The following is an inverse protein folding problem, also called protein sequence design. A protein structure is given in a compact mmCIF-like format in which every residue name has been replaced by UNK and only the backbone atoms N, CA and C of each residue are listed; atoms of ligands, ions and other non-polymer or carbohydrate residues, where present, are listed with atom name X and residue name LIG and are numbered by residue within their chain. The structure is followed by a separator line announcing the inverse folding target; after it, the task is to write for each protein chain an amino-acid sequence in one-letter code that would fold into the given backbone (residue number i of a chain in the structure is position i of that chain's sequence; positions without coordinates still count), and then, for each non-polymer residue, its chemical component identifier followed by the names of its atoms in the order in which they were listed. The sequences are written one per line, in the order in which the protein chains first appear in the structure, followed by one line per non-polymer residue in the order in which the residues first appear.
data_IF_268350008729
#
_entry.id   IF_268350008729
#
_cell.length_a   1.000
_cell.length_b   1.000
_cell.length_c   1.000
_cell.angle_alpha   90.00
_cell.angle_beta   90.00
_cell.angle_gamma   90.00
#
_symmetry.space_group_name_H-M   'P 1'
#
loop_
_entity.id
_entity.type
_entity.pdbx_description
1 polymer ?
#
# COMPACT_ATOMS: atom_id res chain seq x y z
N UNK A 1 -0.94 -16.98 9.73
CA UNK A 1 -0.69 -15.82 9.23
C UNK A 1 -0.32 -16.08 7.79
N UNK A 2 -0.52 -15.42 6.71
CA UNK A 2 -0.03 -15.22 5.78
C UNK A 2 1.72 -15.32 5.34
N UNK A 3 2.18 -16.18 4.81
CA UNK A 3 3.61 -16.17 4.18
C UNK A 3 4.09 -15.11 3.42
N UNK A 4 4.77 -14.33 3.10
CA UNK A 4 5.40 -13.61 2.49
C UNK A 4 6.95 -13.71 1.88
N UNK A 5 7.07 -13.79 0.38
CA UNK A 5 8.49 -14.05 -0.20
C UNK A 5 8.35 -12.95 -0.78
N UNK A 6 10.05 -12.62 -1.10
CA UNK A 6 10.62 -11.93 -2.01
C UNK A 6 11.06 -12.55 -3.24
N UNK A 7 11.16 -12.89 -4.51
CA UNK A 7 11.45 -13.30 -5.66
C UNK A 7 13.17 -12.89 -6.02
N UNK A 8 13.85 -13.32 -6.33
CA UNK A 8 15.37 -13.05 -6.94
C UNK A 8 15.13 -11.89 -7.52
N UNK A 9 14.33 -11.54 -8.93
CA UNK A 9 14.17 -11.13 -9.86
C UNK A 9 14.25 -9.85 -8.87
N UNK A 10 13.11 -9.76 -7.46
CA UNK A 10 12.97 -8.06 -7.18
C UNK A 10 14.19 -8.40 -6.57
N UNK A 11 15.04 -8.90 -5.55
CA UNK A 11 15.73 -8.78 -5.02
C UNK A 11 17.07 -8.44 -5.84
N UNK A 12 17.28 -8.81 -7.13
CA UNK A 12 18.01 -8.27 -7.89
C UNK A 12 18.27 -6.49 -8.32
N UNK A 13 16.86 -6.33 -8.22
CA UNK A 13 16.26 -4.81 -8.41
C UNK A 13 16.11 -4.03 -7.05
N UNK A 14 16.32 -4.40 -6.07
CA UNK A 14 16.24 -3.64 -4.96
C UNK A 14 16.72 -4.53 -3.55
N UNK A 15 17.80 -4.85 -3.42
CA UNK A 15 18.80 -5.59 -2.61
C UNK A 15 18.19 -5.18 -1.38
N UNK A 16 17.94 -4.06 -1.20
CA UNK A 16 17.56 -3.37 0.30
C UNK A 16 15.90 -3.59 0.98
N UNK A 17 15.71 -3.95 -0.12
CA UNK A 17 14.20 -4.23 -0.17
C UNK A 17 13.52 -4.87 1.61
N UNK A 18 12.81 -3.82 2.48
CA UNK A 18 12.16 -4.77 3.22
C UNK A 18 10.77 -4.41 3.50
N UNK A 19 9.80 -5.39 3.55
CA UNK A 19 8.57 -5.04 3.96
C UNK A 19 8.04 -5.63 5.27
N UNK A 20 6.87 -4.86 5.42
CA UNK A 20 5.80 -5.57 6.61
C UNK A 20 4.57 -6.19 6.37
N UNK A 21 3.81 -7.43 6.42
CA UNK A 21 3.04 -7.65 6.82
C UNK A 21 2.22 -7.67 7.80
N UNK A 22 1.15 -7.24 7.85
CA UNK A 22 0.52 -7.26 9.43
C UNK A 22 -1.00 -8.12 8.92
N UNK A 23 -1.55 -8.50 9.65
CA UNK A 23 -2.69 -9.19 9.98
C UNK A 23 -3.93 -8.96 10.90
N UNK A 24 -5.10 -8.97 10.38
CA UNK A 24 -6.04 -8.11 12.00
C UNK A 24 -7.40 -8.98 11.46
N UNK A 25 -8.12 -9.61 12.91
CA UNK A 25 -9.60 -9.42 12.51
C UNK A 25 -10.15 -8.08 12.42
N UNK A 26 -11.15 -7.60 11.75
CA UNK A 26 -11.28 -6.15 11.42
C UNK A 26 -13.08 -5.94 11.19
N UNK A 27 -13.64 -5.03 11.93
CA UNK A 27 -15.08 -4.66 11.21
C UNK A 27 -14.54 -3.48 10.88
N UNK A 28 -15.11 -3.45 9.71
CA UNK A 28 -15.02 -2.14 8.58
C UNK A 28 -16.27 -1.15 8.78
N UNK A 29 -16.16 -0.71 8.79
CA UNK A 29 -17.59 0.81 8.89
C UNK A 29 -17.54 1.56 7.30
N UNK A 30 -18.57 2.42 6.97
CA UNK A 30 -18.71 3.06 6.08
C UNK A 30 -17.74 4.37 5.93
N UNK A 31 -17.55 5.12 7.13
CA UNK A 31 -17.39 6.02 7.56
C UNK A 31 -17.58 6.36 9.00
N UNK A 32 -16.22 6.97 9.44
CA UNK A 32 -15.55 7.58 10.68
C UNK A 32 -15.39 8.87 10.66
N UNK A 33 -15.82 9.76 11.54
CA UNK A 33 -15.62 11.06 11.89
C UNK A 33 -14.96 11.37 11.86
N UNK A 34 -14.27 10.95 12.90
CA UNK A 34 -12.61 10.83 13.70
C UNK A 34 -11.54 10.48 13.15
N UNK A 35 -11.69 9.61 12.11
CA UNK A 35 -10.68 9.53 11.42
C UNK A 35 -10.38 10.36 10.30
N UNK A 36 -11.70 11.12 9.50
CA UNK A 36 -11.35 12.17 8.64
C UNK A 36 -11.08 13.57 9.43
N UNK A 37 -11.61 13.68 10.86
CA UNK A 37 -10.41 14.60 11.61
C UNK A 37 -8.71 14.72 11.44
N UNK A 38 -8.55 13.21 11.53
CA UNK A 38 -7.38 13.18 11.87
C UNK A 38 -6.30 13.23 10.08
N UNK A 39 -7.23 12.84 9.39
CA UNK A 39 -7.02 12.98 7.83
C UNK A 39 -6.91 14.73 7.26
N UNK A 40 -8.16 15.38 7.63
CA UNK A 40 -7.85 16.32 7.41
C UNK A 40 -6.89 17.36 7.93
N UNK A 41 -6.44 17.17 9.11
CA UNK A 41 -5.70 17.79 10.24
C UNK A 41 -4.01 17.48 9.30
N UNK A 42 -3.82 16.30 8.68
CA UNK A 42 -2.83 16.07 7.91
C UNK A 42 -2.76 16.73 6.61
N UNK A 43 -3.94 16.31 5.84
CA UNK A 43 -3.77 17.44 4.74
C UNK A 43 -3.97 18.62 4.75
N UNK A 44 -4.12 19.26 5.92
CA UNK A 44 -3.68 21.47 6.50
C UNK A 44 -2.53 21.06 6.81
N UNK A 45 -1.87 20.18 7.47
CA UNK A 45 -0.33 20.42 7.81
C UNK A 45 0.58 20.34 6.69
N UNK A 46 0.60 19.42 5.35
CA UNK A 46 0.75 18.98 4.45
C UNK A 46 0.90 20.34 3.82
N UNK A 47 -0.70 21.29 3.28
CA UNK A 47 -0.81 22.30 2.50
C UNK A 47 0.04 23.36 2.76
N UNK A 48 0.23 23.27 4.40
CA UNK A 48 0.97 25.04 5.02
C UNK A 48 2.78 24.48 4.83
N UNK A 49 3.58 23.48 4.86
CA UNK A 49 4.61 22.91 4.72
C UNK A 49 5.04 21.96 3.53
N UNK A 50 4.24 21.77 2.83
CA UNK A 50 4.78 20.89 1.67
C UNK A 50 4.70 21.45 0.11
N UNK A 51 5.45 21.21 -0.96
CA UNK A 51 5.11 21.48 -2.37
C UNK A 51 5.02 20.37 -3.17
N UNK A 52 4.48 20.57 -3.92
CA UNK A 52 4.05 19.47 -4.89
C UNK A 52 5.99 19.06 -5.92
N UNK A 53 6.96 20.12 -5.48
CA UNK A 53 8.43 19.45 -5.82
C UNK A 53 8.50 18.71 -4.68
N UNK A 54 8.15 19.40 -3.38
CA UNK A 54 9.20 18.20 -1.70
C UNK A 54 8.63 17.29 -2.30
N UNK A 55 7.34 16.63 -2.45
CA UNK A 55 7.27 14.99 -2.11
C UNK A 55 7.94 14.50 -3.06
N UNK A 56 8.46 14.61 -4.07
CA UNK A 56 9.57 13.93 -5.02
C UNK A 56 11.21 13.44 -3.79
N UNK A 57 11.07 14.57 -3.14
CA UNK A 57 12.52 14.70 -2.37
C UNK A 57 12.01 13.18 -1.23
N UNK A 58 10.92 12.98 -0.50
CA UNK A 58 10.79 12.02 0.44
C UNK A 58 11.32 10.65 -0.01
N UNK A 59 12.14 10.14 1.03
CA UNK A 59 12.92 8.81 0.69
C UNK A 59 11.96 7.99 0.31
N UNK A 60 11.02 7.29 0.80
CA UNK A 60 10.08 6.72 0.91
C UNK A 60 9.60 6.67 -0.56
N UNK A 61 9.20 7.60 -1.26
CA UNK A 61 8.75 8.30 -2.34
C UNK A 61 9.83 7.85 -3.48
N UNK A 62 11.17 8.77 -3.08
CA UNK A 62 12.25 8.46 -4.19
C UNK A 62 12.58 7.40 -4.64
N UNK A 63 12.42 6.21 -3.10
CA UNK A 63 12.98 4.80 -3.62
C UNK A 63 11.69 3.84 -4.26
N UNK A 64 10.67 3.91 -4.46
CA UNK A 64 9.82 3.56 -5.01
C UNK A 64 9.76 4.23 -6.68
N UNK A 65 9.56 5.27 -7.09
CA UNK A 65 10.18 5.77 -8.32
C UNK A 65 11.06 5.42 -8.53
N UNK A 66 12.71 5.20 -7.92
CA UNK A 66 14.08 4.38 -8.43
C UNK A 66 13.66 2.67 -9.12
N UNK A 67 12.70 2.22 -8.02
CA UNK A 67 12.46 0.70 -8.23
C UNK A 67 11.65 0.92 -9.88
N UNK A 68 10.54 1.61 -10.07
CA UNK A 68 10.13 1.50 -11.19
C UNK A 68 10.46 1.64 -12.54
N UNK A 69 11.63 2.83 -12.28
CA UNK A 69 12.90 3.05 -13.23
C UNK A 69 13.90 2.32 -13.89
N UNK A 70 13.73 1.37 -12.66
CA UNK A 70 15.07 0.16 -12.50
C UNK A 70 13.94 -0.73 -13.51
N UNK A 71 12.77 -0.98 -13.24
CA UNK A 71 11.89 -1.76 -14.30
C UNK A 71 11.47 -1.43 -15.72
N UNK A 72 12.19 -0.38 -15.64
CA UNK A 72 11.74 -0.09 -17.52
C UNK A 72 10.34 1.39 -17.23
N UNK A 73 9.79 1.86 -16.13
CA UNK A 73 8.15 2.84 -15.98
C UNK A 73 8.65 3.62 -15.32
N UNK A 74 8.00 4.38 -16.05
CA UNK A 74 8.25 6.07 -15.88
C UNK A 74 7.09 6.21 -14.69
N UNK A 75 7.41 6.44 -13.71
CA UNK A 75 6.83 6.36 -12.22
C UNK A 75 5.80 7.92 -12.00
N UNK A 76 5.90 8.83 -13.07
CA UNK A 76 5.55 9.83 -13.50
C UNK A 76 3.86 9.49 -13.98
N UNK A 77 4.04 8.83 -14.65
CA UNK A 77 2.94 7.86 -15.65
C UNK A 77 2.02 7.17 -14.49
N UNK A 78 2.84 6.27 -14.42
CA UNK A 78 2.37 5.43 -13.20
C UNK A 78 2.70 5.04 -11.66
N UNK A 79 2.45 6.90 -11.36
CA UNK A 79 2.38 6.52 -10.31
C UNK A 79 2.04 5.97 -8.75
N UNK A 80 2.85 6.00 -7.89
CA UNK A 80 2.76 5.31 -6.58
C UNK A 80 1.33 6.21 -6.12
N UNK A 81 0.88 4.70 -4.99
CA UNK A 81 -0.34 5.32 -4.41
C UNK A 81 -0.48 6.39 -3.51
N UNK A 82 0.95 6.05 -2.36
CA UNK A 82 1.45 7.45 -1.80
C UNK A 82 1.73 8.57 -2.18
N UNK A 83 2.65 8.87 -3.02
CA UNK A 83 2.53 9.86 -3.84
C UNK A 83 1.63 10.88 -4.61
N UNK A 84 0.70 9.85 -4.99
CA UNK A 84 -0.47 10.16 -5.67
C UNK A 84 -1.69 11.08 -4.88
N UNK A 85 -1.94 9.92 -3.73
CA UNK A 85 -2.51 11.00 -2.57
C UNK A 85 -2.68 12.35 -2.13
N UNK A 86 -0.67 12.30 -1.42
CA UNK A 86 -0.14 13.54 -0.83
C UNK A 86 0.01 15.07 -2.35
N UNK A 87 -0.10 14.64 -3.37
CA UNK A 87 0.03 15.60 -4.35
C UNK A 87 -1.50 15.87 -4.52
N UNK A 88 -2.33 14.94 -4.58
CA UNK A 88 -4.08 14.97 -4.09
C UNK A 88 -4.37 16.33 -3.57
N UNK A 89 -3.82 16.01 -2.34
CA UNK A 89 -4.06 17.11 -1.28
C UNK A 89 -3.27 18.19 -1.61
N UNK A 90 -2.03 17.99 -1.76
CA UNK A 90 -1.45 19.81 -2.64
C UNK A 90 -1.96 20.45 -3.48
N UNK A 91 -2.88 19.78 -4.52
CA UNK A 91 -3.21 20.52 -5.05
C UNK A 91 -4.58 21.26 -4.87
N UNK A 92 -4.93 21.17 -3.83
CA UNK A 92 -6.60 21.54 -2.90
C UNK A 92 -7.42 20.48 -3.43
N UNK A 93 -7.43 19.06 -3.80
CA UNK A 93 -8.40 18.39 -4.24
C UNK A 93 -8.60 17.61 -3.06
N UNK A 94 -10.00 17.56 -2.69
CA UNK A 94 -10.44 16.38 -1.51
C UNK A 94 -10.00 15.22 -1.64
N UNK A 95 -9.17 14.42 -0.62
CA UNK A 95 -9.17 13.00 -0.91
C UNK A 95 -10.69 12.21 -0.92
N UNK A 96 -10.55 11.41 -1.53
CA UNK A 96 -11.75 10.59 -1.63
C UNK A 96 -12.15 9.29 -0.69
N UNK A 97 -13.70 9.47 -0.02
CA UNK A 97 -13.69 8.71 0.99
C UNK A 97 -14.50 7.78 0.48
N UNK A 98 -13.94 6.50 0.95
CA UNK A 98 -14.26 5.07 0.41
C UNK A 98 -15.02 4.26 1.39
N UNK A 99 -14.16 3.86 2.18
CA UNK A 99 -14.79 3.13 3.64
C UNK A 99 -14.12 3.36 4.81
N UNK A 100 -14.19 3.19 6.29
CA UNK A 100 -12.93 3.33 7.24
C UNK A 100 -11.28 2.97 7.13
N UNK A 101 -11.20 1.67 6.66
CA UNK A 101 -10.18 0.59 6.44
C UNK A 101 -9.83 1.39 5.46
N UNK A 102 -10.55 1.71 4.16
CA UNK A 102 -9.33 2.59 2.99
C UNK A 102 -8.55 3.43 3.05
N UNK A 103 -9.76 4.57 3.87
CA UNK A 103 -9.61 5.39 4.34
C UNK A 103 -8.31 5.56 5.82
N UNK A 104 -8.12 4.57 6.61
CA UNK A 104 -7.28 4.59 7.35
C UNK A 104 -5.69 4.73 6.58
N UNK A 105 -6.07 3.68 5.77
CA UNK A 105 -4.61 2.77 5.00
C UNK A 105 -3.79 4.25 4.05
N UNK A 106 -5.11 4.94 3.73
CA UNK A 106 -4.45 6.25 2.39
C UNK A 106 -4.30 7.35 3.93
N UNK A 107 -4.55 7.36 5.02
CA UNK A 107 -3.51 8.23 6.07
C UNK A 107 -2.30 7.57 6.41
N UNK A 108 -2.03 6.40 6.65
CA UNK A 108 -0.97 5.75 6.98
C UNK A 108 0.39 5.99 5.77
N UNK A 109 -0.65 5.59 4.60
CA UNK A 109 0.46 5.93 3.39
C UNK A 109 0.88 7.33 3.27
N UNK A 110 0.12 8.21 3.37
CA UNK A 110 0.43 9.50 3.17
C UNK A 110 1.45 10.40 4.54
N UNK A 111 0.74 9.76 5.60
CA UNK A 111 1.81 10.27 6.82
C UNK A 111 3.66 9.33 6.66
N UNK A 112 3.58 8.10 5.91
CA UNK A 112 5.02 7.69 5.95
C UNK A 112 5.44 7.71 4.47
N UNK A 113 4.44 8.37 3.31
CA UNK A 113 5.30 8.02 1.85
C UNK A 113 5.00 6.69 1.00
N UNK A 114 4.83 5.61 2.25
CA UNK A 114 5.20 4.07 1.34
C UNK A 114 3.55 3.87 0.73
N UNK A 115 3.89 3.09 -0.46
CA UNK A 115 2.60 2.77 -1.12
C UNK A 115 2.18 1.44 -0.12
N UNK A 116 0.81 1.25 0.23
CA UNK A 116 0.64 0.09 1.20
C UNK A 116 -0.46 -0.32 0.39
N UNK A 117 -0.98 -1.84 -0.08
CA UNK A 117 -1.87 -2.72 -0.19
C UNK A 117 -3.03 -2.84 1.34
N UNK A 118 -4.13 -3.11 1.04
CA UNK A 118 -5.06 -3.85 1.85
C UNK A 118 -5.78 -4.28 1.06
N UNK A 119 -5.89 -5.86 1.40
CA UNK A 119 -6.52 -6.81 0.78
C UNK A 119 -7.18 -7.62 1.67
N UNK A 120 -8.47 -8.54 1.03
CA UNK A 120 -9.37 -9.54 2.03
C UNK A 120 -7.85 -10.75 1.86
N UNK A 121 -8.49 -11.29 3.23
CA UNK A 121 -7.47 -12.39 3.40
C UNK A 121 -8.27 -13.74 2.72
N UNK A 122 -9.34 -13.72 3.18
CA UNK A 122 -10.19 -15.03 2.82
C UNK A 122 -10.43 -14.81 1.35
N UNK A 123 -9.69 -14.23 0.38
CA UNK A 123 -10.19 -13.67 -1.33
C UNK A 123 -8.39 -14.46 -1.88
N UNK A 124 -7.37 -14.56 -0.54
CA UNK A 124 -5.87 -15.10 -1.46
C UNK A 124 -6.38 -16.35 -1.73
N UNK A 125 -5.83 -16.78 -2.46
CA UNK A 125 -5.62 -18.28 -2.75
C UNK A 125 -4.13 -19.29 -2.79
N UNK A 126 -4.16 -19.88 -2.06
CA UNK A 126 -2.85 -20.48 -1.17
C UNK A 126 -2.61 -20.01 0.34
N UNK A 127 -1.26 -20.11 0.43
CA UNK A 127 -0.59 -19.44 2.13
C UNK A 127 0.23 -18.58 1.94
N UNK A 128 0.75 -18.12 0.81
CA UNK A 128 1.98 -17.54 0.39
C UNK A 128 1.77 -16.62 -0.79
N UNK A 129 2.16 -15.61 -0.25
CA UNK A 129 2.44 -14.11 -1.20
C UNK A 129 3.94 -13.98 -1.19
N UNK A 130 3.70 -13.88 -2.70
CA UNK A 130 5.20 -13.73 -3.64
C UNK A 130 5.35 -12.07 -4.23
N UNK A 131 6.40 -11.19 -3.37
CA UNK A 131 6.84 -9.88 -4.10
C UNK A 131 7.82 -10.15 -5.75
N UNK A 132 7.17 -9.90 -6.49
CA UNK A 132 8.04 -9.98 -7.97
C UNK A 132 7.56 -9.15 -8.69
N UNK A 133 7.62 -9.20 -10.01
CA UNK A 133 8.00 -8.00 -11.17
C UNK A 133 7.09 -8.52 -12.14
N UNK A 134 5.86 -8.15 -12.84
CA UNK A 134 4.87 -8.16 -13.81
C UNK A 134 4.97 -8.27 -14.65
N UNK A 135 5.17 -9.25 -15.71
CA UNK A 135 5.23 -9.80 -17.19
C UNK A 135 4.39 -9.13 -18.19
N UNK A 136 4.77 -9.63 -19.18
CA UNK A 136 4.01 -8.96 -20.17
C UNK A 136 2.46 -9.81 -20.22
N UNK A 137 1.27 -9.54 -20.82
CA UNK A 137 0.07 -10.14 -20.68
C UNK A 137 0.33 -11.01 -19.64
N UNK A 138 0.21 -10.76 -18.78
CA UNK A 138 -0.24 -11.11 -17.10
C UNK A 138 -1.44 -10.76 -16.83
N UNK A 139 -2.56 -11.60 -16.61
CA UNK A 139 -3.92 -10.92 -16.52
C UNK A 139 -3.88 -9.76 -15.09
N UNK A 140 -4.16 -8.93 -15.36
CA UNK A 140 -4.62 -8.02 -14.23
C UNK A 140 -5.85 -7.37 -14.36
N UNK A 141 -6.86 -7.39 -13.29
CA UNK A 141 -7.96 -6.76 -13.14
C UNK A 141 -7.68 -5.56 -12.18
N UNK A 142 -7.14 -4.24 -12.33
CA UNK A 142 -7.23 -3.26 -11.49
C UNK A 142 -8.33 -2.70 -10.69
N UNK A 143 -8.55 -2.40 -9.48
CA UNK A 143 -10.00 -1.48 -8.93
C UNK A 143 -10.57 -0.54 -9.59
N UNK A 144 -11.83 -0.55 -9.94
CA UNK A 144 -12.35 0.56 -10.95
C UNK A 144 -11.25 1.02 -12.21
N UNK A 145 -10.79 0.02 -12.72
CA UNK A 145 -9.82 0.48 -13.78
C UNK A 145 -10.02 -0.69 -14.76
N UNK A 146 -10.39 -2.14 -14.92
CA UNK A 146 -10.63 -3.15 -15.76
C UNK A 146 -8.88 -3.85 -15.81
N UNK A 147 -9.21 -4.36 -17.11
CA UNK A 147 -7.78 -5.22 -17.27
C UNK A 147 -6.69 -4.07 -17.53
N UNK A 148 -5.27 -3.86 -16.85
CA UNK A 148 -4.15 -3.15 -17.25
C UNK A 148 -3.11 -4.02 -17.16
N UNK A 149 -2.15 -3.60 -17.96
CA UNK A 149 -0.95 -3.97 -18.10
C UNK A 149 -0.04 -3.45 -16.89
N UNK A 150 0.54 -4.85 -15.86
CA UNK A 150 1.79 -4.83 -14.68
C UNK A 150 2.85 -5.00 -15.51
N UNK A 151 2.89 -5.28 -16.73
CA UNK A 151 4.70 -5.59 -16.81
C UNK A 151 5.48 -4.83 -16.04
N UNK A 152 6.60 -4.79 -15.76
CA UNK A 152 7.26 -4.10 -15.34
C UNK A 152 7.31 -3.60 -13.97
N UNK A 153 6.26 -3.79 -13.24
CA UNK A 153 5.70 -2.96 -11.70
C UNK A 153 6.31 -4.12 -11.10
N UNK A 154 6.43 -3.76 -9.40
CA UNK A 154 6.46 -4.19 -8.81
C UNK A 154 5.27 -5.41 -8.43
N UNK A 155 4.44 -6.35 -8.19
CA UNK A 155 3.46 -7.18 -8.16
C UNK A 155 3.25 -8.50 -7.11
N UNK A 156 2.70 -8.47 -5.97
CA UNK A 156 2.34 -9.52 -5.31
C UNK A 156 1.55 -10.34 -5.67
N UNK A 157 1.49 -11.79 -5.98
CA UNK A 157 1.18 -12.64 -6.47
C UNK A 157 0.74 -13.44 -5.37
N UNK A 158 -0.62 -14.33 -5.36
CA UNK A 158 -1.04 -15.43 -4.29
C UNK A 158 -0.76 -16.90 -5.63
N UNK A 159 -1.41 -17.99 -5.43
CA UNK A 159 -1.39 -19.17 -6.60
C UNK A 159 -2.42 -18.74 -7.41
N UNK A 160 -3.02 -17.80 -7.58
CA UNK A 160 -3.93 -17.67 -9.18
C UNK A 160 -3.11 -16.48 -9.97
N UNK A 161 -2.59 -15.73 -9.04
CA UNK A 161 -2.38 -14.21 -9.90
C UNK A 161 -1.68 -13.05 -8.91
N UNK A 162 -1.46 -12.17 -9.63
CA UNK A 162 -1.60 -10.98 -9.12
C UNK A 162 -2.42 -10.33 -8.40
N UNK A 163 -2.13 -9.65 -7.21
CA UNK A 163 -3.25 -9.33 -5.99
C UNK A 163 -3.12 -7.86 -5.83
N UNK A 164 -1.75 -7.14 -5.87
CA UNK A 164 -1.38 -5.64 -5.33
C UNK A 164 -0.28 -5.03 -6.28
N UNK A 165 -0.47 -3.92 -6.25
CA UNK A 165 1.05 -3.17 -6.99
C UNK A 165 0.84 -2.21 -6.06
N UNK A 166 2.30 -1.11 -6.38
CA UNK A 166 2.43 -0.10 -5.41
C UNK A 166 1.28 1.16 -6.47
N UNK A 167 0.66 1.10 -7.28
CA UNK A 167 -0.22 1.57 -8.18
C UNK A 167 -1.57 1.30 -7.91
N UNK A 168 -1.91 0.26 -7.92
CA UNK A 168 -3.07 -0.10 -7.67
C UNK A 168 -3.33 -1.60 -7.56
N UNK A 169 -4.60 -1.98 -6.38
CA UNK A 169 -4.93 -3.60 -5.86
C UNK A 169 -5.71 -4.10 -7.15
N UNK A 170 -5.65 -5.56 -6.76
CA UNK A 170 -6.39 -6.35 -7.83
C UNK A 170 -8.15 -5.95 -7.36
N UNK A 171 -9.10 -6.41 -8.72
CA UNK A 171 -10.65 -6.56 -7.55
C UNK A 171 -11.00 -7.83 -7.36
N UNK A 172 -10.49 -8.66 -7.55
CA UNK A 172 -10.37 -9.86 -6.85
C UNK A 172 -10.46 -10.29 -5.17
N UNK A 173 -9.23 -9.31 -4.52
CA UNK A 173 -8.81 -9.60 -3.38
C UNK A 173 -8.86 -8.17 -2.68
N UNK A 174 -9.84 -7.27 -3.07
CA UNK A 174 -9.94 -5.62 -2.77
C UNK A 174 -10.79 -6.09 -1.44
N UNK A 175 -10.20 -5.26 -0.83
CA UNK A 175 -11.47 -4.89 0.94
C UNK A 175 -13.02 -4.46 0.10
N UNK A 176 -13.50 -4.60 1.10
CA UNK A 176 -15.30 -4.23 1.65
C UNK A 176 -15.78 -3.66 2.63
N UNK A 177 -16.83 -3.76 2.94
CA UNK A 177 -17.26 -3.22 4.08
C UNK A 177 -17.45 -4.67 4.53
N UNK A 178 -17.62 -5.81 3.86
CA UNK A 178 -17.76 -7.02 4.54
C UNK A 178 -16.25 -7.76 5.42
N UNK A 179 -15.42 -7.33 4.46
CA UNK A 179 -13.56 -7.76 5.10
C UNK A 179 -13.63 -7.90 6.73
N UNK A 180 -13.75 -9.53 6.69
CA UNK A 180 -13.49 -9.25 8.22
C UNK A 180 -12.28 -10.04 8.51
N UNK A 181 -11.57 -10.25 7.87
CA UNK A 181 -9.93 -10.77 7.68
C UNK A 181 -9.00 -9.89 7.04
N UNK A 182 -8.17 -9.06 7.74
CA UNK A 182 -7.14 -8.28 6.70
C UNK A 182 -5.77 -8.76 6.63
N UNK A 183 -5.08 -8.04 5.28
CA UNK A 183 -3.63 -8.38 5.60
C UNK A 183 -3.14 -6.90 4.79
N UNK A 184 -2.65 -6.45 5.26
CA UNK A 184 -1.74 -5.18 4.98
C UNK A 184 -0.18 -5.40 4.84
N UNK A 185 0.32 -4.89 3.51
CA UNK A 185 1.34 -5.29 3.11
C UNK A 185 2.06 -3.28 2.60
N UNK A 186 3.05 -2.71 3.62
CA UNK A 186 4.12 -2.56 3.55
C UNK A 186 5.34 -2.15 2.83
N UNK A 187 5.68 -1.68 1.97
CA UNK A 187 6.45 -1.60 0.65
C UNK A 187 7.20 -0.48 0.88
N UNK A 188 8.55 -1.19 1.42
CA UNK A 188 9.83 -0.12 1.93
C UNK A 188 10.98 -0.14 0.91
N UNK A 189 10.97 -0.04 -0.09
CA UNK A 189 11.82 0.13 -1.07
C UNK A 189 13.27 1.29 -0.79
N UNK A 190 13.12 1.66 0.60
CA UNK A 190 14.26 2.22 0.56
C UNK A 190 15.05 1.63 1.46
N UNK A 191 14.80 0.85 2.09
CA UNK A 191 15.45 -0.43 2.93
C UNK A 191 15.28 0.27 4.45
N UNK A 192 14.56 1.19 4.81
CA UNK A 192 14.79 1.64 6.26
C UNK A 192 13.80 0.97 7.25
N UNK A 193 14.25 -0.19 7.70
CA UNK A 193 13.67 -0.54 8.51
C UNK A 193 12.72 -0.37 9.65
N UNK A 194 13.31 0.70 10.34
CA UNK A 194 13.11 1.57 11.38
C UNK A 194 11.10 2.48 10.84
N UNK A 195 11.13 2.50 10.01
CA UNK A 195 10.12 3.39 9.02
C UNK A 195 9.02 2.57 9.04
N UNK A 196 9.70 1.33 8.41
CA UNK A 196 8.59 0.45 8.18
C UNK A 196 7.64 0.06 9.03
N UNK A 197 8.63 -0.62 10.46
CA UNK A 197 8.04 -0.95 10.95
C UNK A 197 7.22 0.44 12.37
N UNK A 198 7.56 1.59 12.21
CA UNK A 198 6.88 2.65 12.67
C UNK A 198 5.80 2.87 11.95
N UNK A 199 5.30 2.81 10.36
CA UNK A 199 4.68 2.29 9.89
C UNK A 199 3.47 1.26 10.34
N UNK A 200 3.94 -0.17 10.19
CA UNK A 200 2.82 -1.16 10.78
C UNK A 200 2.68 -0.95 11.95
N UNK A 201 3.27 -0.28 13.06
CA UNK A 201 2.42 0.04 14.38
C UNK A 201 1.61 1.12 14.33
N UNK A 202 1.38 1.98 13.73
CA UNK A 202 0.72 3.22 13.39
C UNK A 202 -0.55 2.44 13.22
N UNK A 203 -0.50 1.78 11.57
CA UNK A 203 -1.42 1.08 11.01
C UNK A 203 -2.21 0.19 11.85
N UNK A 204 -1.74 -1.07 12.99
CA UNK A 204 -2.26 -0.98 14.29
C UNK A 204 -3.01 -0.63 15.17
N UNK A 205 -2.32 0.96 15.58
CA UNK A 205 -3.10 1.34 16.23
C UNK A 205 -4.22 2.17 15.60
N UNK A 206 -4.39 2.35 14.24
CA UNK A 206 -5.63 3.35 13.79
C UNK A 206 -6.31 1.61 13.61
N UNK A 207 -5.92 0.78 13.36
CA UNK A 207 -7.15 -0.38 13.03
C UNK A 207 -7.47 -0.90 14.57
N UNK A 208 -7.11 -0.92 15.63
CA UNK A 208 -7.67 -1.07 17.23
C UNK A 208 -8.23 0.15 17.42
N UNK A 209 -7.94 1.49 16.95
CA UNK A 209 -9.10 2.14 17.45
C UNK A 209 -10.27 2.52 16.50
N UNK A 210 -10.46 2.39 15.01
CA UNK A 210 -11.28 2.65 14.37
C UNK A 210 -12.13 1.56 13.74
N UNK A 211 -11.61 0.26 13.70
CA UNK A 211 -11.68 -1.26 12.66
C UNK A 211 -12.04 -1.87 14.13
N UNK A 212 -12.04 -1.87 15.30
CA UNK A 212 -12.42 -3.25 16.54
C UNK A 212 -11.13 -4.20 16.31
N UNK A 213 -10.39 -4.33 15.96
CA UNK A 213 -8.93 -4.88 15.51
C UNK A 213 -8.84 -5.78 16.80
N UNK A 214 -8.96 -7.42 16.04
CA UNK A 214 -8.46 -8.19 16.82
C UNK A 214 -7.44 -9.31 16.56
N UNK A 215 -6.98 -9.72 17.21
CA UNK A 215 -5.03 -10.97 16.89
C UNK A 215 -4.58 -10.56 15.83
N UNK A 216 -4.61 -8.94 16.29
CA UNK A 216 -3.65 -8.04 15.37
C UNK A 216 -2.23 -8.43 15.69
N UNK A 217 -1.49 -7.86 14.50
CA UNK A 217 0.04 -8.34 14.92
C UNK A 217 0.97 -8.32 13.29
N UNK A 218 1.95 -7.74 13.06
CA UNK A 218 2.57 -7.87 12.01
C UNK A 218 4.06 -8.73 12.11
N UNK A 219 4.78 -9.09 10.99
CA UNK A 219 6.35 -9.24 10.85
C UNK A 219 6.96 -8.37 9.91
N UNK A 220 8.08 -8.49 10.08
CA UNK A 220 8.77 -8.10 8.74
C UNK A 220 9.61 -9.04 7.53
N UNK A 221 9.53 -8.68 6.71
CA UNK A 221 9.62 -9.89 5.77
C UNK A 221 10.98 -9.42 4.81
N UNK A 222 12.35 -9.70 4.15
CA UNK A 222 13.20 -9.19 3.49
C UNK A 222 13.62 -10.65 1.89
N UNK A 223 14.15 -10.52 1.83
CA UNK A 223 14.74 -11.47 0.41
C UNK A 223 15.41 -13.08 1.31
#
# INVERSE_FOLDING_TARGET
MIKVEVSEEMHEVCPEFVGACITSNIKNTEFSKELWEEIDALSQHYRDTLTTESVKTMTSIQATRRIYKLCGKDPSRYRPSGEALIRRVLQGKALYQIDTLVDLINLASMRYGYSIGAFDSDRFVGDTLRLGIGHDGEPYEGIGRGMINIAGRPVYRDSEGGVGTPTSDHERTKVTLSTTKLTVLVNGYDGNEADVRATAEYILELLSKYCEATEAGYHIYHY
#
